data_IF_082076568123
#
_entry.id   IF_082076568123
#
_cell.length_a   1.000
_cell.length_b   1.000
_cell.length_c   1.000
_cell.angle_alpha   90.00
_cell.angle_beta   90.00
_cell.angle_gamma   90.00
#
_symmetry.space_group_name_H-M   'P 1'
#
loop_
_entity.id
_entity.type
_entity.pdbx_description
1 polymer ?
#
# COMPACT_ATOMS: atom_id res chain seq x y z
N UNK A 1 -1.89 -38.67 -68.86
CA UNK A 1 -0.99 -38.43 -68.40
C UNK A 1 -1.66 -38.01 -66.61
N UNK A 2 -1.63 -38.70 -65.76
CA UNK A 2 -2.58 -38.19 -64.44
C UNK A 2 -1.53 -37.37 -63.20
N UNK A 3 -1.79 -36.68 -63.16
CA UNK A 3 -0.97 -36.23 -61.92
C UNK A 3 -1.64 -36.27 -60.35
N UNK A 4 -0.44 -36.27 -59.81
CA UNK A 4 -0.39 -37.16 -58.56
C UNK A 4 -0.63 -35.76 -57.76
N UNK A 5 -1.80 -36.07 -56.74
CA UNK A 5 -2.28 -35.06 -55.74
C UNK A 5 -1.56 -36.10 -54.32
N UNK A 6 -0.57 -35.05 -53.37
CA UNK A 6 -0.68 -35.55 -52.36
C UNK A 6 -1.83 -36.03 -51.27
N UNK A 7 -1.30 -36.70 -50.39
CA UNK A 7 -2.27 -37.13 -49.44
C UNK A 7 -2.44 -35.91 -48.01
N UNK A 8 -3.88 -35.89 -47.66
CA UNK A 8 -4.55 -35.14 -46.84
C UNK A 8 -3.63 -35.64 -45.52
N UNK A 9 -3.11 -35.36 -44.58
CA UNK A 9 -3.46 -35.55 -43.29
C UNK A 9 -4.00 -34.89 -42.00
N UNK A 10 -4.76 -35.94 -41.67
CA UNK A 10 -5.63 -35.00 -40.79
C UNK A 10 -4.98 -35.67 -39.35
N UNK A 11 -4.99 -34.51 -38.51
CA UNK A 11 -4.55 -34.51 -37.24
C UNK A 11 -5.41 -33.47 -36.44
N UNK A 12 -6.85 -33.58 -36.06
CA UNK A 12 -7.45 -32.79 -35.19
C UNK A 12 -6.95 -33.59 -33.82
N UNK A 13 -6.77 -31.98 -32.82
CA UNK A 13 -7.68 -32.48 -31.60
C UNK A 13 -7.27 -32.94 -30.87
N UNK A 14 -6.76 -31.26 -30.04
CA UNK A 14 -6.62 -31.37 -28.64
C UNK A 14 -6.12 -29.86 -27.73
N UNK A 15 -6.83 -29.00 -28.27
CA UNK A 15 -6.15 -27.87 -27.50
C UNK A 15 -7.50 -27.50 -26.67
N UNK A 16 -7.14 -27.67 -25.30
CA UNK A 16 -8.01 -27.56 -24.15
C UNK A 16 -8.35 -25.90 -23.80
N UNK A 17 -9.18 -25.10 -23.73
CA UNK A 17 -9.69 -24.30 -23.67
C UNK A 17 -9.07 -23.42 -22.20
N UNK A 18 -7.55 -22.25 -22.47
CA UNK A 18 -7.23 -21.40 -21.69
C UNK A 18 -5.90 -21.58 -21.22
N UNK A 19 -4.99 -21.50 -22.51
CA UNK A 19 -4.09 -20.36 -22.53
C UNK A 19 -4.31 -18.99 -23.26
N UNK A 20 -4.84 -18.23 -22.07
CA UNK A 20 -4.66 -16.73 -22.52
C UNK A 20 -3.61 -16.40 -22.83
N UNK A 21 -3.22 -15.82 -24.27
CA UNK A 21 -2.41 -14.75 -24.69
C UNK A 21 -2.34 -14.01 -23.73
N UNK A 22 -1.01 -13.91 -23.18
CA UNK A 22 0.20 -13.79 -21.78
C UNK A 22 0.89 -12.67 -23.19
N UNK A 23 0.46 -11.32 -23.49
CA UNK A 23 0.96 -10.11 -24.32
C UNK A 23 2.25 -10.24 -23.70
N UNK A 24 3.15 -10.83 -24.59
CA UNK A 24 4.23 -10.43 -23.44
C UNK A 24 4.90 -9.42 -24.17
N UNK A 25 4.48 -8.46 -23.12
CA UNK A 25 5.51 -7.04 -23.47
C UNK A 25 7.08 -7.01 -23.38
N UNK A 26 7.20 -6.50 -24.01
CA UNK A 26 8.93 -6.77 -24.14
C UNK A 26 9.56 -5.83 -22.76
N UNK A 27 10.12 -6.70 -22.04
CA UNK A 27 10.85 -5.99 -21.04
C UNK A 27 11.88 -5.09 -21.56
N UNK A 28 11.79 -3.72 -20.50
CA UNK A 28 12.75 -2.45 -20.39
C UNK A 28 14.19 -3.12 -20.39
N UNK A 29 14.91 -2.36 -21.56
CA UNK A 29 16.31 -3.34 -21.95
C UNK A 29 17.22 -3.04 -20.52
N UNK A 30 17.07 -2.49 -19.22
CA UNK A 30 17.76 -2.34 -18.36
C UNK A 30 17.45 -3.97 -17.38
N UNK A 31 16.36 -4.40 -17.84
CA UNK A 31 15.80 -5.93 -17.64
C UNK A 31 16.32 -6.86 -17.89
N UNK A 32 16.63 -6.77 -18.97
CA UNK A 32 17.25 -7.83 -19.72
C UNK A 32 18.71 -8.09 -20.14
N UNK A 33 19.44 -6.86 -19.66
CA UNK A 33 20.97 -7.17 -19.55
C UNK A 33 21.68 -8.88 -18.97
N UNK A 34 22.47 -8.74 -20.04
CA UNK A 34 22.95 -10.14 -19.38
C UNK A 34 23.28 -10.34 -17.85
N UNK A 35 24.11 -9.35 -17.45
CA UNK A 35 24.61 -9.50 -15.85
C UNK A 35 22.89 -8.85 -14.98
N UNK A 36 21.92 -8.34 -15.47
CA UNK A 36 21.02 -8.31 -14.64
C UNK A 36 20.39 -9.37 -13.72
N UNK A 37 19.88 -9.40 -12.72
CA UNK A 37 19.42 -10.43 -11.86
C UNK A 37 17.85 -11.15 -12.52
N UNK A 38 17.57 -11.68 -13.10
CA UNK A 38 15.97 -12.20 -13.29
C UNK A 38 15.15 -11.35 -12.58
N UNK A 39 14.24 -10.56 -12.86
CA UNK A 39 13.11 -9.76 -12.62
C UNK A 39 11.74 -10.71 -12.52
N UNK A 40 11.39 -10.26 -10.99
CA UNK A 40 10.27 -11.50 -11.35
C UNK A 40 9.06 -10.48 -11.28
N UNK A 41 8.14 -11.06 -11.40
CA UNK A 41 6.78 -9.53 -11.51
C UNK A 41 5.64 -9.65 -10.22
N UNK A 42 5.61 -8.41 -9.77
CA UNK A 42 5.43 -8.61 -8.31
C UNK A 42 3.99 -8.05 -8.32
N UNK A 43 3.28 -6.91 -9.13
CA UNK A 43 2.07 -6.71 -9.15
C UNK A 43 2.24 -5.79 -10.63
N UNK A 44 0.59 -6.09 -11.67
CA UNK A 44 0.64 -5.54 -12.69
C UNK A 44 -1.09 -5.01 -12.91
N UNK A 45 -0.53 -3.46 -12.53
CA UNK A 45 -1.76 -2.43 -12.71
C UNK A 45 -2.26 -2.30 -14.51
N UNK A 46 -3.25 -1.78 -14.46
CA UNK A 46 -3.76 -0.73 -15.75
C UNK A 46 -2.95 0.29 -16.08
N UNK A 47 -1.68 0.82 -15.52
CA UNK A 47 -1.09 1.84 -15.64
C UNK A 47 0.26 1.63 -15.77
N UNK A 48 0.92 0.69 -14.66
CA UNK A 48 2.18 0.00 -14.37
C UNK A 48 2.38 -1.04 -14.16
N UNK A 49 3.64 -1.98 -14.25
CA UNK A 49 4.17 -3.25 -13.79
C UNK A 49 5.52 -3.07 -12.92
N UNK A 50 5.17 -3.61 -11.82
CA UNK A 50 6.45 -3.77 -10.13
C UNK A 50 7.09 -4.67 -10.90
N UNK A 51 8.28 -4.70 -11.08
CA UNK A 51 9.41 -5.90 -10.33
C UNK A 51 10.19 -5.66 -9.43
N UNK A 52 10.21 -7.08 -9.02
CA UNK A 52 11.37 -7.30 -8.23
C UNK A 52 12.65 -7.10 -8.51
N UNK A 53 14.28 -6.84 -8.49
CA UNK A 53 15.39 -6.56 -9.18
C UNK A 53 16.10 -6.39 -8.18
N UNK A 54 17.57 -6.55 -8.35
CA UNK A 54 18.60 -5.47 -7.93
C UNK A 54 19.17 -4.73 -8.53
N UNK A 55 19.83 -3.37 -7.59
CA UNK A 55 20.43 -2.26 -8.43
C UNK A 55 21.78 -2.17 -8.14
N UNK A 56 22.47 -2.24 -9.20
CA UNK A 56 23.97 -2.42 -9.42
C UNK A 56 24.98 -3.36 -8.55
N UNK A 57 24.14 -4.13 -7.34
CA UNK A 57 24.63 -5.10 -6.92
C UNK A 57 23.60 -6.20 -6.36
N UNK A 58 23.83 -7.50 -6.03
CA UNK A 58 23.26 -8.56 -6.04
C UNK A 58 22.53 -8.16 -4.62
N UNK A 59 22.98 -7.89 -3.85
CA UNK A 59 22.67 -7.36 -2.21
C UNK A 59 22.19 -6.06 -2.04
N UNK A 60 21.86 -5.40 -3.27
CA UNK A 60 20.77 -4.29 -3.27
C UNK A 60 19.59 -4.90 -3.90
N UNK A 61 18.67 -4.63 -3.32
CA UNK A 61 17.39 -5.36 -3.59
C UNK A 61 16.82 -4.04 -4.26
N UNK A 62 16.09 -4.06 -5.42
CA UNK A 62 15.26 -2.86 -6.09
C UNK A 62 13.31 -3.21 -6.52
N UNK A 63 12.91 -2.49 -6.48
CA UNK A 63 11.70 -2.47 -6.76
C UNK A 63 11.81 -1.45 -8.28
N UNK A 64 11.56 -1.94 -9.56
CA UNK A 64 11.55 -1.16 -10.74
C UNK A 64 10.50 -1.09 -11.30
N UNK A 65 9.37 -0.14 -10.96
CA UNK A 65 7.88 0.41 -11.65
C UNK A 65 8.20 1.17 -13.52
N UNK A 66 7.68 -0.09 -13.77
CA UNK A 66 7.72 0.44 -15.70
C UNK A 66 6.30 0.62 -15.95
N UNK A 67 5.86 1.50 -16.92
CA UNK A 67 4.63 2.00 -17.75
C UNK A 67 5.14 1.61 -19.09
N UNK A 68 4.31 0.51 -19.71
CA UNK A 68 4.08 0.13 -20.82
C UNK A 68 3.95 0.68 -21.93
N UNK A 69 4.23 1.20 -23.10
CA UNK A 69 3.33 1.76 -23.80
C UNK A 69 2.16 1.22 -24.33
N UNK A 70 1.11 2.35 -24.41
CA UNK A 70 -0.21 1.82 -24.52
C UNK A 70 -0.73 2.00 -25.62
N UNK A 71 -1.35 0.43 -26.82
CA UNK A 71 -1.78 0.53 -27.82
C UNK A 71 -2.64 1.05 -28.44
N UNK A 72 -3.64 1.84 -27.20
CA UNK A 72 -4.53 2.35 -28.07
C UNK A 72 -4.55 4.06 -27.49
N UNK A 73 -3.23 4.62 -27.31
CA UNK A 73 -3.12 5.78 -27.17
C UNK A 73 -1.79 6.70 -28.56
N UNK A 74 -2.46 7.66 -28.59
CA UNK A 74 -1.37 7.96 -29.60
C UNK A 74 0.13 7.96 -29.52
N UNK A 75 1.27 7.22 -30.18
CA UNK A 75 2.58 7.58 -29.38
C UNK A 75 2.96 8.31 -28.81
N UNK A 76 2.88 9.27 -28.94
CA UNK A 76 3.62 10.67 -29.17
C UNK A 76 2.80 11.33 -27.80
N UNK A 77 1.34 11.10 -27.76
CA UNK A 77 0.91 11.89 -26.46
C UNK A 77 0.97 10.31 -25.24
N UNK A 78 1.39 9.08 -25.82
CA UNK A 78 1.29 8.14 -24.35
C UNK A 78 2.86 8.40 -24.11
N UNK A 79 3.58 8.82 -24.93
CA UNK A 79 4.94 9.04 -24.02
C UNK A 79 4.98 10.38 -23.47
N UNK A 80 4.53 10.95 -23.62
CA UNK A 80 4.61 12.32 -23.01
C UNK A 80 4.06 12.36 -21.82
N UNK A 81 2.99 11.70 -21.72
CA UNK A 81 2.14 11.32 -20.05
C UNK A 81 3.01 10.71 -19.48
N UNK A 82 3.52 9.25 -19.61
CA UNK A 82 4.76 8.89 -19.43
C UNK A 82 5.65 9.11 -18.22
N UNK A 83 6.49 9.88 -19.40
CA UNK A 83 7.62 10.60 -18.98
C UNK A 83 6.99 11.61 -18.07
N UNK A 84 5.81 12.42 -18.12
CA UNK A 84 5.56 13.27 -17.20
C UNK A 84 5.36 12.65 -15.43
N UNK A 85 4.42 11.42 -15.48
CA UNK A 85 4.15 10.62 -14.43
C UNK A 85 5.72 9.96 -14.25
N UNK A 86 6.44 9.39 -14.47
CA UNK A 86 7.59 9.38 -14.01
C UNK A 86 8.20 10.31 -13.20
N UNK A 87 8.84 11.60 -13.87
CA UNK A 87 9.10 12.42 -13.20
C UNK A 87 8.56 13.37 -12.41
N UNK A 88 7.12 13.19 -12.14
CA UNK A 88 6.64 13.84 -11.52
C UNK A 88 6.66 12.64 -9.40
N UNK A 89 6.36 11.76 -10.24
CA UNK A 89 6.87 10.57 -9.03
C UNK A 89 7.80 10.47 -8.41
N UNK A 90 8.81 10.71 -9.24
CA UNK A 90 10.49 10.89 -8.52
C UNK A 90 10.85 12.06 -7.85
N UNK A 91 10.07 13.13 -8.33
CA UNK A 91 10.84 14.09 -7.64
C UNK A 91 9.64 14.51 -6.56
N UNK A 92 8.62 13.63 -6.05
CA UNK A 92 7.86 13.98 -5.21
C UNK A 92 8.73 12.99 -3.79
N UNK A 93 8.94 11.56 -4.38
CA UNK A 93 9.70 11.00 -3.79
C UNK A 93 10.74 11.52 -3.32
N UNK A 94 11.48 12.03 -3.98
CA UNK A 94 13.11 12.53 -3.78
C UNK A 94 12.91 13.66 -2.57
N UNK A 95 12.32 14.56 -3.18
CA UNK A 95 11.72 16.00 -1.77
C UNK A 95 11.05 14.70 -0.65
N UNK A 96 9.95 14.29 -0.49
CA UNK A 96 9.36 13.67 0.63
C UNK A 96 10.74 13.12 1.37
N UNK A 97 11.62 12.28 0.14
CA UNK A 97 12.61 11.57 1.41
C UNK A 97 13.92 12.59 1.93
N UNK A 98 14.40 13.52 1.63
CA UNK A 98 14.80 14.71 1.62
C UNK A 98 14.05 15.76 2.94
N UNK A 99 12.83 15.28 2.93
CA UNK A 99 12.48 16.16 4.04
C UNK A 99 12.04 15.51 4.94
N UNK A 100 12.56 14.06 4.97
CA UNK A 100 12.34 13.04 6.05
C UNK A 100 10.69 12.08 6.28
N UNK A 101 10.44 12.61 5.17
CA UNK A 101 8.81 11.73 4.84
C UNK A 101 9.41 9.77 4.81
N UNK A 102 8.68 9.22 5.63
CA UNK A 102 9.44 7.66 5.63
C UNK A 102 8.79 7.43 3.89
N UNK A 103 9.39 7.20 2.70
CA UNK A 103 9.30 6.77 1.53
C UNK A 103 10.19 6.11 1.14
N UNK A 104 10.37 4.94 -0.06
CA UNK A 104 11.52 4.91 -0.72
C UNK A 104 12.75 5.64 -1.10
N UNK A 105 13.91 5.38 -1.67
CA UNK A 105 14.59 6.34 -2.42
C UNK A 105 14.53 5.62 -3.78
N UNK A 106 14.81 6.86 -4.33
CA UNK A 106 14.91 6.21 -5.83
C UNK A 106 16.10 6.22 -6.56
N UNK A 107 16.52 5.43 -7.43
CA UNK A 107 18.03 5.08 -7.51
C UNK A 107 18.00 5.00 -8.78
N UNK A 108 17.06 5.20 -9.74
CA UNK A 108 17.41 5.60 -11.31
C UNK A 108 16.05 5.81 -11.80
N UNK A 109 16.50 6.52 -12.90
CA UNK A 109 14.91 6.84 -13.64
C UNK A 109 15.30 7.17 -14.98
N UNK A 110 14.41 6.23 -16.22
CA UNK A 110 14.48 6.52 -17.31
C UNK A 110 12.77 7.16 -17.87
N UNK A 111 13.14 8.05 -17.78
CA UNK A 111 11.75 8.71 -18.13
C UNK A 111 11.22 8.50 -19.93
N UNK A 112 12.58 8.48 -20.39
CA UNK A 112 12.13 7.99 -21.88
C UNK A 112 11.51 6.57 -22.43
N UNK A 113 12.26 5.50 -21.83
CA UNK A 113 11.99 4.24 -21.82
C UNK A 113 10.83 4.00 -20.72
N UNK A 114 10.43 5.07 -20.09
CA UNK A 114 9.24 4.52 -19.22
C UNK A 114 9.44 3.88 -17.46
N UNK A 115 10.45 4.04 -17.27
CA UNK A 115 10.64 3.16 -15.76
C UNK A 115 11.51 3.81 -14.91
N UNK A 116 11.32 3.73 -13.87
CA UNK A 116 11.82 4.25 -12.25
C UNK A 116 12.58 3.10 -11.33
N UNK A 117 13.49 3.06 -10.94
CA UNK A 117 13.95 2.28 -10.31
C UNK A 117 14.22 2.70 -8.87
N UNK A 118 13.53 2.22 -7.54
CA UNK A 118 13.46 2.47 -6.48
C UNK A 118 13.72 1.11 -5.15
N UNK A 119 13.95 1.43 -3.98
CA UNK A 119 14.64 1.01 -2.72
C UNK A 119 13.50 0.04 -3.08
N UNK A 120 13.64 -1.46 -2.78
CA UNK A 120 12.52 -2.50 -2.11
C UNK A 120 11.94 -2.86 -1.00
N UNK A 121 11.05 -2.26 -0.49
CA UNK A 121 11.16 -2.03 1.19
C UNK A 121 10.62 -3.33 1.56
N UNK A 122 11.28 -3.97 2.17
CA UNK A 122 10.60 -5.14 2.82
C UNK A 122 9.81 -5.47 3.90
N UNK A 123 9.19 -6.05 4.36
CA UNK A 123 8.17 -6.54 4.93
C UNK A 123 6.81 -6.26 4.10
N UNK A 124 6.04 -6.31 4.25
CA UNK A 124 4.21 -6.26 4.13
C UNK A 124 3.83 -4.97 3.82
N UNK A 125 2.48 -5.27 3.33
CA UNK A 125 1.57 -3.86 2.76
C UNK A 125 0.90 -4.07 4.56
N UNK A 126 0.43 -2.69 5.40
CA UNK A 126 0.16 -2.78 6.55
C UNK A 126 -1.18 -3.34 6.53
N UNK A 127 -2.21 -3.28 5.76
CA UNK A 127 -3.55 -4.09 5.38
C UNK A 127 -3.12 -5.26 5.61
N UNK A 128 -2.29 -6.35 4.98
CA UNK A 128 -2.23 -7.49 5.01
C UNK A 128 -2.12 -8.11 6.60
N UNK A 129 -1.41 -6.95 7.33
CA UNK A 129 -0.68 -7.34 8.82
C UNK A 129 -2.10 -7.00 9.62
N UNK A 130 -2.79 -6.04 9.53
CA UNK A 130 -4.11 -5.46 10.11
C UNK A 130 -4.99 -6.66 9.71
N UNK A 131 -5.55 -7.49 8.40
CA UNK A 131 -6.51 -8.27 8.31
C UNK A 131 -5.45 -9.76 9.10
N UNK A 132 -4.69 -9.84 9.05
CA UNK A 132 -4.25 -11.17 9.57
C UNK A 132 -4.17 -11.03 11.65
N UNK A 133 -3.86 -9.72 12.08
CA UNK A 133 -4.13 -9.46 13.78
C UNK A 133 -5.33 -9.54 14.05
N UNK A 134 -6.72 -8.89 13.06
CA UNK A 134 -8.06 -8.77 13.00
C UNK A 134 -8.85 -10.58 13.11
N UNK A 135 -7.88 -11.72 11.83
CA UNK A 135 -8.14 -12.35 12.14
C UNK A 135 -7.98 -13.71 13.31
N UNK A 136 -7.26 -13.25 13.46
CA UNK A 136 -6.28 -14.10 15.11
C UNK A 136 -7.07 -13.79 16.11
N UNK A 137 -7.42 -12.57 15.89
CA UNK A 137 -8.40 -11.76 17.43
C UNK A 137 -9.57 -12.39 17.67
N UNK A 138 -10.24 -12.63 16.34
CA UNK A 138 -11.24 -13.77 16.25
C UNK A 138 -11.29 -15.03 16.03
N UNK A 139 -10.34 -15.81 16.12
CA UNK A 139 -9.96 -17.18 16.39
C UNK A 139 -10.30 -17.19 17.90
N UNK A 140 -8.99 -16.19 18.51
CA UNK A 140 -9.09 -15.90 19.80
C UNK A 140 -10.90 -16.21 20.76
N UNK A 141 -10.96 -15.01 19.92
CA UNK A 141 -12.70 -14.55 20.55
C UNK A 141 -13.52 -15.57 20.84
N UNK A 142 -13.70 -16.71 19.87
CA UNK A 142 -14.38 -17.61 19.57
C UNK A 142 -13.90 -18.86 20.09
N UNK A 143 -12.46 -18.85 20.55
CA UNK A 143 -12.16 -20.12 21.15
C UNK A 143 -12.56 -20.02 22.80
N UNK A 144 -12.66 -18.55 23.20
CA UNK A 144 -12.93 -18.40 24.38
C UNK A 144 -14.27 -18.54 24.96
N UNK A 145 -15.31 -18.38 24.08
CA UNK A 145 -16.66 -18.05 24.52
C UNK A 145 -17.27 -19.76 24.00
N UNK A 146 -15.96 -20.51 23.20
CA UNK A 146 -16.48 -22.23 23.21
C UNK A 146 -16.08 -22.38 24.75
N UNK A 147 -15.39 -22.32 25.45
CA UNK A 147 -15.23 -22.81 26.77
C UNK A 147 -15.65 -22.39 27.77
N UNK A 148 -16.23 -21.11 27.65
CA UNK A 148 -17.46 -20.14 28.59
C UNK A 148 -18.56 -21.32 28.26
N UNK A 149 -19.40 -21.58 27.64
CA UNK A 149 -20.73 -22.48 27.18
C UNK A 149 -20.50 -23.69 27.98
N UNK A 150 -19.36 -24.48 28.32
CA UNK A 150 -19.30 -25.07 29.05
C UNK A 150 -19.43 -25.86 30.93
N UNK A 151 -19.13 -24.27 31.48
CA UNK A 151 -18.83 -23.73 32.62
C UNK A 151 -20.33 -23.24 32.90
N UNK A 152 -20.58 -24.37 34.11
CA UNK A 152 -21.79 -24.06 35.02
C UNK A 152 -22.26 -22.59 35.34
N UNK A 153 -23.58 -22.51 35.53
CA UNK A 153 -24.57 -21.08 35.49
C UNK A 153 -24.67 -20.32 36.86
N UNK A 154 -23.16 -20.41 37.44
CA UNK A 154 -23.61 -20.10 38.98
C UNK A 154 -21.76 -19.57 39.24
N UNK A 155 -21.79 -18.03 38.54
CA UNK A 155 -20.68 -17.10 39.77
C UNK A 155 -21.15 -16.10 38.91
N UNK A 156 -21.87 -14.89 39.56
CA UNK A 156 -22.36 -13.64 39.75
C UNK A 156 -21.38 -12.92 39.74
N UNK A 157 -20.08 -13.31 39.82
CA UNK A 157 -18.92 -11.94 40.02
C UNK A 157 -17.44 -11.42 38.82
N UNK A 158 -18.35 -10.77 37.79
CA UNK A 158 -18.16 -10.05 37.08
C UNK A 158 -15.95 -9.87 37.46
N UNK A 159 -15.71 -10.50 36.63
CA UNK A 159 -14.54 -10.35 36.40
C UNK A 159 -14.22 -8.89 35.24
N UNK A 160 -13.14 -7.92 35.33
CA UNK A 160 -13.12 -6.66 35.71
C UNK A 160 -12.77 -6.76 33.99
N UNK A 161 -13.60 -5.21 33.18
CA UNK A 161 -13.19 -5.28 31.46
C UNK A 161 -11.97 -4.73 31.78
N UNK A 162 -10.85 -5.33 31.86
CA UNK A 162 -9.14 -4.72 31.66
C UNK A 162 -8.35 -5.76 30.33
N UNK A 163 -9.33 -6.43 30.11
CA UNK A 163 -8.86 -6.88 28.90
C UNK A 163 -9.02 -6.51 27.29
N UNK A 164 -10.31 -5.94 27.23
CA UNK A 164 -10.14 -5.32 25.74
C UNK A 164 -9.02 -4.24 25.38
N UNK A 165 -8.72 -3.28 26.37
CA UNK A 165 -7.76 -2.02 25.94
C UNK A 165 -6.35 -2.80 26.04
N UNK A 166 -6.08 -3.60 26.59
CA UNK A 166 -4.76 -4.31 27.05
C UNK A 166 -4.86 -4.60 25.12
N UNK A 167 -5.43 -5.61 24.45
CA UNK A 167 -5.38 -6.09 23.29
C UNK A 167 -5.15 -5.31 21.85
N UNK A 168 -5.65 -4.07 22.55
CA UNK A 168 -5.86 -3.48 21.14
C UNK A 168 -4.79 -2.89 21.28
N UNK A 169 -3.41 -2.76 21.83
CA UNK A 169 -2.13 -1.50 22.30
C UNK A 169 -1.40 -1.56 21.06
N UNK A 170 -1.42 -3.26 20.39
CA UNK A 170 -0.35 -3.11 18.90
C UNK A 170 -1.53 -1.97 17.10
N UNK A 171 -2.15 -2.52 17.80
CA UNK A 171 -3.21 -2.24 16.56
C UNK A 171 -3.30 -0.07 17.00
N UNK A 172 -3.10 -0.04 18.45
CA UNK A 172 -3.51 1.61 18.46
C UNK A 172 -1.91 2.08 17.99
N UNK A 173 -1.05 1.34 18.28
CA UNK A 173 0.75 1.67 18.21
C UNK A 173 0.88 1.93 16.62
N UNK A 174 0.19 1.27 15.59
CA UNK A 174 0.26 1.02 14.46
C UNK A 174 -0.06 2.53 13.61
N UNK A 175 -1.70 2.76 14.59
CA UNK A 175 -2.45 3.86 13.98
C UNK A 175 -1.56 5.04 14.22
N UNK A 176 -1.27 5.47 15.16
CA UNK A 176 -0.42 6.77 15.92
C UNK A 176 0.99 6.87 14.67
N UNK A 177 1.40 5.69 14.26
CA UNK A 177 2.69 5.74 13.34
C UNK A 177 2.11 5.80 12.11
N UNK A 178 1.20 5.40 11.59
CA UNK A 178 0.52 5.64 10.30
C UNK A 178 0.12 7.38 10.88
N UNK A 179 -0.81 7.88 11.70
CA UNK A 179 -1.10 9.17 11.74
C UNK A 179 -0.07 10.15 11.58
N UNK A 180 1.11 9.76 12.48
CA UNK A 180 2.04 10.60 12.04
C UNK A 180 2.70 10.68 11.12
N UNK A 181 3.67 9.60 10.00
CA UNK A 181 3.61 9.55 8.68
C UNK A 181 2.89 10.71 7.98
N UNK A 182 1.56 10.19 7.83
CA UNK A 182 0.94 11.09 6.90
C UNK A 182 0.69 12.36 7.38
N UNK A 183 1.24 13.07 8.65
CA UNK A 183 0.80 14.30 8.71
C UNK A 183 2.62 15.12 9.09
N UNK A 184 3.20 14.39 8.94
CA UNK A 184 4.91 14.61 8.20
C UNK A 184 4.83 14.78 6.57
N UNK A 185 4.11 13.68 6.01
CA UNK A 185 3.97 13.90 4.34
C UNK A 185 3.00 15.29 4.13
N UNK A 186 1.98 15.66 4.86
CA UNK A 186 0.98 16.94 4.74
C UNK A 186 2.04 17.97 5.37
N UNK A 187 2.76 18.39 5.93
CA UNK A 187 3.91 19.20 6.33
C UNK A 187 4.55 19.61 5.47
N UNK A 188 5.04 19.16 5.14
CA UNK A 188 5.87 18.86 3.73
C UNK A 188 5.51 19.25 2.40
N UNK A 189 4.19 19.08 2.71
CA UNK A 189 3.03 20.00 1.32
C UNK A 189 2.94 18.88 0.08
N UNK A 190 2.87 17.78 0.22
CA UNK A 190 2.76 16.69 -0.09
C UNK A 190 1.49 15.74 -0.04
N UNK A 191 0.79 15.68 -0.56
CA UNK A 191 -0.93 14.90 -0.49
C UNK A 191 -0.62 13.64 -1.70
N UNK A 192 -1.02 12.66 -0.97
CA UNK A 192 -0.63 11.74 -1.77
C UNK A 192 -1.59 10.97 -2.98
N UNK A 193 -3.53 11.22 -2.88
CA UNK A 193 -4.05 11.62 -3.88
C UNK A 193 -4.51 9.73 -3.77
N UNK A 194 -3.61 9.12 -3.29
CA UNK A 194 -4.63 7.17 -3.42
C UNK A 194 -4.10 6.57 -1.73
N UNK A 195 -4.52 7.72 -1.06
CA UNK A 195 -4.41 7.04 0.52
C UNK A 195 -4.69 5.58 1.08
N UNK A 196 -3.69 5.02 1.10
CA UNK A 196 -5.09 3.61 1.45
C UNK A 196 -4.14 3.01 2.54
N UNK A 197 -4.19 2.04 3.05
CA UNK A 197 -3.23 1.00 3.94
C UNK A 197 -2.72 -0.46 3.30
N UNK A 198 -2.80 -0.15 1.97
CA UNK A 198 -1.90 -1.09 0.57
C UNK A 198 -0.48 -0.30 0.30
N UNK A 199 -0.81 1.31 0.48
CA UNK A 199 -0.21 1.85 0.01
C UNK A 199 0.72 2.37 1.07
N UNK A 200 0.42 1.72 2.25
CA UNK A 200 2.08 1.62 3.46
C UNK A 200 2.25 -0.09 3.90
N UNK A 201 3.72 0.60 3.45
CA UNK A 201 4.54 -0.67 3.71
C UNK A 201 4.74 -1.11 5.56
N UNK A 202 4.87 -1.87 6.41
CA UNK A 202 5.32 -2.41 7.45
C UNK A 202 6.85 -3.03 7.15
N UNK A 203 8.00 -1.97 7.46
CA UNK A 203 9.57 -2.46 7.16
C UNK A 203 9.61 -2.45 8.28
N UNK A 204 10.02 -4.02 8.54
CA UNK A 204 9.88 -4.74 10.17
C UNK A 204 11.36 -3.98 10.77
N UNK A 205 11.47 -3.61 12.11
CA UNK A 205 12.85 -3.16 12.69
C UNK A 205 13.79 -4.02 12.95
N UNK A 206 15.36 -3.27 12.53
CA UNK A 206 16.31 -4.08 12.71
C UNK A 206 16.13 -4.54 14.51
N UNK A 207 17.07 -5.86 14.56
CA UNK A 207 17.70 -6.36 15.39
C UNK A 207 18.10 -5.20 16.40
N UNK A 208 17.59 -5.03 17.81
CA UNK A 208 18.54 -4.02 18.56
C UNK A 208 17.77 -2.91 18.28
N UNK A 209 17.35 -1.87 17.36
CA UNK A 209 16.31 -0.76 16.68
C UNK A 209 14.72 -0.84 17.86
N UNK A 210 14.96 -0.85 18.90
CA UNK A 210 13.51 -0.91 19.61
C UNK A 210 13.20 0.70 19.13
N UNK A 211 11.79 0.70 18.99
CA UNK A 211 11.36 2.16 19.26
C UNK A 211 11.17 3.26 20.25
N UNK A 212 11.75 4.56 20.22
CA UNK A 212 12.15 5.25 21.23
C UNK A 212 11.24 5.53 22.21
N UNK A 213 9.75 4.94 21.99
CA UNK A 213 8.39 5.39 23.09
C UNK A 213 8.57 3.87 24.01
N UNK A 214 9.71 2.93 24.00
CA UNK A 214 9.41 0.97 24.59
C UNK A 214 8.17 1.07 24.52
N UNK A 215 8.00 1.03 23.45
CA UNK A 215 6.35 0.19 23.14
C UNK A 215 7.09 -0.97 21.94
N UNK A 216 7.93 -2.01 22.69
CA UNK A 216 8.24 -3.50 22.00
C UNK A 216 6.93 -4.00 22.38
N UNK A 217 6.01 -3.92 21.07
CA UNK A 217 4.63 -5.10 20.85
C UNK A 217 4.59 -6.42 21.93
N UNK A 218 4.04 -6.36 22.75
CA UNK A 218 3.65 -7.70 23.36
C UNK A 218 3.17 -8.81 22.87
N UNK A 219 3.00 -8.19 21.86
CA UNK A 219 2.67 -9.67 20.32
C UNK A 219 3.54 -10.51 19.39
N UNK A 220 3.02 -11.10 18.92
CA UNK A 220 3.95 -12.10 17.80
C UNK A 220 4.65 -10.50 17.03
N UNK A 221 4.41 -9.40 16.87
CA UNK A 221 5.36 -8.81 15.82
C UNK A 221 5.08 -7.92 14.88
N UNK A 222 3.58 -8.89 14.74
CA UNK A 222 2.78 -8.57 12.96
C UNK A 222 2.56 -7.56 12.77
N UNK A 223 2.09 -6.31 13.82
CA UNK A 223 2.29 -5.04 13.59
C UNK A 223 3.06 -4.39 13.82
N UNK A 224 4.46 -4.99 14.17
CA UNK A 224 5.59 -3.96 14.36
C UNK A 224 6.59 -3.67 13.12
N UNK A 225 7.21 -2.70 13.36
CA UNK A 225 8.01 -1.57 12.21
C UNK A 225 7.64 -0.18 11.65
N UNK A 226 8.45 0.08 11.30
CA UNK A 226 8.33 1.59 10.16
C UNK A 226 6.98 1.29 9.15
N UNK A 227 6.75 2.60 9.41
CA UNK A 227 5.35 2.92 8.33
C UNK A 227 6.29 3.70 6.78
N UNK A 228 6.01 3.04 5.76
CA UNK A 228 7.06 3.33 4.54
C UNK A 228 5.90 3.81 3.51
N UNK A 229 5.29 4.72 3.10
CA UNK A 229 4.45 5.39 2.38
C UNK A 229 5.03 4.69 0.90
N UNK A 230 4.23 4.61 -0.06
CA UNK A 230 4.60 3.73 -1.53
C UNK A 230 3.65 4.04 -2.43
N UNK A 231 4.08 4.24 -3.60
CA UNK A 231 3.05 4.54 -4.59
C UNK A 231 2.50 5.58 -4.80
N UNK A 232 3.79 6.95 -5.16
CA UNK A 232 3.34 8.11 -5.47
C UNK A 232 2.52 8.41 -6.83
N UNK A 233 2.41 7.79 -7.86
CA UNK A 233 1.73 8.01 -9.08
C UNK A 233 0.04 8.73 -9.12
N UNK A 234 -0.18 9.05 -8.07
CA UNK A 234 -1.18 10.32 -7.79
C UNK A 234 -1.12 11.47 -7.34
N UNK A 235 0.04 11.49 -6.64
CA UNK A 235 0.78 12.44 -5.64
C UNK A 235 0.83 13.92 -6.32
N UNK A 236 0.32 14.80 -5.32
CA UNK A 236 0.70 15.99 -5.71
C UNK A 236 1.13 16.69 -4.91
N UNK A 237 2.05 17.96 -5.04
CA UNK A 237 2.53 19.11 -4.29
C UNK A 237 1.46 19.94 -3.88
N UNK A 238 0.79 20.29 -2.72
CA UNK A 238 -0.13 20.95 -2.14
C UNK A 238 0.11 21.80 -0.90
N UNK A 239 -0.71 22.86 -0.73
CA UNK A 239 -0.65 23.92 0.61
C UNK A 239 -2.04 23.79 1.40
N UNK A 240 -3.38 23.23 0.06
CA UNK A 240 -4.76 23.12 0.45
C UNK A 240 -5.03 22.17 1.64
N UNK A 241 -5.63 23.30 2.80
CA UNK A 241 -6.34 21.98 3.93
C UNK A 241 -7.55 20.99 3.58
N UNK A 242 -7.94 21.75 2.37
CA UNK A 242 -8.73 20.44 1.58
C UNK A 242 -8.32 19.46 0.98
N UNK A 243 -7.50 19.75 0.30
CA UNK A 243 -6.67 18.08 -0.50
C UNK A 243 -6.06 17.21 0.81
N UNK A 244 -5.65 18.13 1.73
CA UNK A 244 -5.20 16.95 2.54
C UNK A 244 -6.24 16.39 3.49
N UNK A 245 -7.32 17.28 3.72
CA UNK A 245 -8.06 16.73 3.94
C UNK A 245 -8.89 15.59 3.43
N UNK A 246 -8.94 16.03 2.12
CA UNK A 246 -9.62 14.76 1.49
C UNK A 246 -8.81 13.21 1.54
N UNK A 247 -7.19 13.75 1.26
CA UNK A 247 -6.46 12.46 1.21
C UNK A 247 -6.33 11.48 3.00
N UNK A 248 -7.15 12.16 3.30
CA UNK A 248 -7.10 11.80 5.19
C UNK A 248 -8.94 10.69 5.05
N UNK A 249 -9.81 11.57 4.01
CA UNK A 249 -10.80 10.87 3.73
C UNK A 249 -11.39 9.62 3.32
N UNK A 250 -10.13 9.58 1.67
CA UNK A 250 -9.51 8.19 1.49
C UNK A 250 -9.60 6.89 2.08
N UNK A 251 -8.46 7.89 3.49
CA UNK A 251 -8.06 6.47 4.11
C UNK A 251 -8.52 6.15 5.04
N UNK A 252 -9.36 7.09 5.65
CA UNK A 252 -10.87 6.68 6.60
C UNK A 252 -11.86 5.78 6.01
N UNK A 253 -11.93 5.81 4.61
CA UNK A 253 -12.92 5.30 3.98
C UNK A 253 -12.38 3.63 3.45
N UNK A 254 -10.76 4.02 2.83
CA UNK A 254 -10.21 2.49 2.60
C UNK A 254 -10.39 1.64 3.39
N UNK A 255 -9.82 2.16 5.13
CA UNK A 255 -9.79 1.81 6.39
C UNK A 255 -11.22 0.71 7.13
N UNK A 256 -12.51 1.40 6.47
CA UNK A 256 -13.97 1.45 7.16
C UNK A 256 -14.05 0.50 6.30
N UNK A 257 -13.39 0.21 4.91
CA UNK A 257 -14.33 -0.93 4.24
C UNK A 257 -13.36 -2.04 3.58
N UNK A 258 -12.35 -2.44 4.18
CA UNK A 258 -11.18 -3.07 4.32
C UNK A 258 -11.10 -3.95 6.13
N UNK A 259 -11.19 -2.78 6.97
CA UNK A 259 -11.26 -2.70 8.54
C UNK A 259 -12.28 -2.99 9.37
N UNK A 260 -13.40 -3.01 8.79
CA UNK A 260 -14.57 -2.63 9.42
C UNK A 260 -14.20 -2.72 11.09
N UNK A 261 -13.81 -3.92 11.49
CA UNK A 261 -14.30 -3.70 13.27
C UNK A 261 -13.04 -3.10 14.20
N UNK A 262 -12.27 -1.93 13.26
CA UNK A 262 -10.91 -1.56 13.70
C UNK A 262 -11.44 0.13 13.66
N UNK A 263 -12.40 0.36 12.74
CA UNK A 263 -12.88 1.74 12.48
C UNK A 263 -12.82 2.64 13.54
N UNK A 264 -13.41 2.14 14.50
CA UNK A 264 -14.09 3.20 16.12
C UNK A 264 -12.54 3.71 16.43
N UNK A 265 -11.49 2.56 16.58
CA UNK A 265 -9.96 2.64 17.04
C UNK A 265 -9.22 3.84 15.75
N UNK A 266 -9.31 3.49 14.46
CA UNK A 266 -9.20 4.59 13.96
C UNK A 266 -8.98 6.12 13.63
N UNK A 267 -10.36 6.61 13.78
CA UNK A 267 -10.54 8.14 13.58
C UNK A 267 -10.05 8.41 15.28
N UNK A 268 -10.43 8.05 16.23
CA UNK A 268 -9.77 8.27 17.86
C UNK A 268 -8.18 8.87 17.44
N UNK A 269 -7.60 7.55 17.55
CA UNK A 269 -6.01 7.18 17.54
C UNK A 269 -5.43 8.27 16.52
N UNK A 270 -5.67 8.19 15.06
CA UNK A 270 -5.14 8.65 13.67
C UNK A 270 -5.23 10.02 13.56
N UNK A 271 -6.13 10.39 14.25
CA UNK A 271 -6.64 11.96 14.60
C UNK A 271 -5.62 12.71 15.20
N UNK A 272 -5.59 12.18 16.40
CA UNK A 272 -4.72 12.42 17.74
C UNK A 272 -2.95 12.82 17.48
N UNK A 273 -2.98 11.88 16.68
CA UNK A 273 -1.24 11.62 16.06
C UNK A 273 -0.80 12.34 15.10
N UNK A 274 -2.40 12.42 13.76
CA UNK A 274 -1.71 13.60 12.77
C UNK A 274 -1.89 15.20 13.52
N UNK A 275 -2.63 14.87 14.89
CA UNK A 275 -2.53 16.65 15.24
C UNK A 275 -1.73 17.09 15.91
N UNK A 276 -0.83 16.09 16.27
CA UNK A 276 0.53 16.35 16.61
C UNK A 276 1.75 16.52 15.96
N UNK A 277 1.55 16.07 14.55
CA UNK A 277 2.59 15.96 13.49
C UNK A 277 2.97 17.44 13.11
N UNK A 278 2.04 18.24 12.95
CA UNK A 278 2.32 19.70 12.39
C UNK A 278 1.40 21.11 13.15
N UNK A 279 1.55 22.12 12.65
CA UNK A 279 0.62 23.28 13.49
C UNK A 279 -0.71 23.48 12.71
N UNK A 280 -0.75 23.23 11.69
CA UNK A 280 -2.08 22.91 10.88
C UNK A 280 -2.75 22.43 11.06
N UNK A 281 -2.41 21.06 11.25
CA UNK A 281 -3.30 20.24 11.72
C UNK A 281 -4.21 19.80 11.99
N UNK A 282 -4.93 20.56 12.96
CA UNK A 282 -6.56 20.73 13.71
C UNK A 282 -7.32 21.67 12.75
N UNK A 283 -6.64 22.32 11.24
CA UNK A 283 -7.30 22.90 10.59
C UNK A 283 -7.84 21.80 9.49
N UNK A 284 -6.88 21.35 9.31
CA UNK A 284 -7.31 19.59 8.61
C UNK A 284 -8.54 19.00 8.88
N UNK A 285 -8.32 18.46 10.11
CA UNK A 285 -9.18 17.52 10.75
C UNK A 285 -10.64 18.97 11.17
N UNK A 286 -10.66 19.72 11.04
CA UNK A 286 -12.10 20.54 10.78
C UNK A 286 -12.09 20.30 9.34
N UNK A 287 -11.17 20.53 8.28
CA UNK A 287 -11.88 20.46 6.88
C UNK A 287 -12.42 19.16 6.61
N UNK A 288 -11.74 17.99 7.51
CA UNK A 288 -12.39 16.43 7.29
C UNK A 288 -13.43 16.19 7.59
N UNK A 289 -14.64 17.09 8.93
CA UNK A 289 -15.62 16.71 8.52
C UNK A 289 -16.52 17.71 7.47
N UNK A 290 -15.83 18.54 6.88
CA UNK A 290 -16.46 19.11 6.13
C UNK A 290 -17.05 18.28 4.83
N UNK A 291 -15.59 17.54 4.63
CA UNK A 291 -15.49 16.78 3.46
C UNK A 291 -16.35 14.64 3.78
N UNK A 292 -16.54 14.69 5.50
CA UNK A 292 -17.43 13.84 5.73
C UNK A 292 -18.62 14.23 5.46
N UNK A 293 -19.35 14.96 5.43
CA UNK A 293 -20.42 15.26 5.26
C UNK A 293 -21.01 15.48 3.95
N UNK A 294 -19.91 16.19 3.32
CA UNK A 294 -20.09 15.86 1.53
C UNK A 294 -20.29 14.54 0.92
N UNK A 295 -19.46 13.76 1.55
CA UNK A 295 -19.21 12.48 0.97
C UNK A 295 -20.55 11.77 1.36
N UNK A 296 -21.41 12.18 2.73
CA UNK A 296 -22.42 11.34 3.16
C UNK A 296 -23.85 11.54 1.93
N UNK A 297 -23.34 12.91 1.96
CA UNK A 297 -24.99 13.49 0.70
C UNK A 297 -24.76 12.56 -0.76
N UNK A 298 -23.49 12.51 -1.36
CA UNK A 298 -23.36 11.37 -2.14
C UNK A 298 -24.15 10.54 -2.25
N UNK A 299 -23.73 9.58 -1.10
CA UNK A 299 -24.12 8.41 -0.71
C UNK A 299 -25.91 8.12 -0.76
N UNK A 300 -26.37 9.49 -0.14
CA UNK A 300 -27.77 9.09 -0.11
C UNK A 300 -29.00 9.78 -1.17
N UNK A 301 -28.18 10.12 -2.09
CA UNK A 301 -29.00 10.70 -3.42
C UNK A 301 -28.48 9.84 -4.65
N UNK A 302 -27.53 8.62 -4.30
CA UNK A 302 -27.23 7.80 -5.46
C UNK A 302 -28.23 6.30 -5.19
#
# INVERSE_FOLDING_TARGET
>A
MAADSPPRTLNQDNAGPGEQDEQQFLLPAILTYPSSTPPSLITQGAEARLYKTTYLLPSIPAALKYRPPKAWRHPVLDARLTRHRILAEARILAKSRREGVPVPAVYAVDETAGWMMMEWVKGAPARVGINEWLRRRREAEKATNDTNNTADENNEDAAPITGKEEQDKDLVALMRRIGSAVGYMHRVGIVHGDLTTSNMMLRPWEKGREPANGHSGSGDGLLDGDIIIIDFGLATQSSSDEDRAVDLYVLERAFASTHSRAEKLFSATLESSYKEAFKQAAVVIKKLEEVRMRGRKRSMIG
#
